data_IF_219557454300
#
_entry.id   IF_219557454300
#
_cell.length_a   1.000
_cell.length_b   1.000
_cell.length_c   1.000
_cell.angle_alpha   90.00
_cell.angle_beta   90.00
_cell.angle_gamma   90.00
#
_symmetry.space_group_name_H-M   'P 1'
#
loop_
_entity.id
_entity.type
_entity.pdbx_description
1 polymer ?
#
# COMPACT_ATOMS: atom_id res chain seq x y z
N UNK A 1 13.71 9.76 16.53
CA UNK A 1 13.26 9.62 15.01
C UNK A 1 14.73 9.96 14.04
N UNK A 2 14.65 8.82 13.15
CA UNK A 2 16.27 8.73 12.72
C UNK A 2 16.01 10.05 11.76
N UNK A 3 16.28 11.32 11.44
CA UNK A 3 16.11 12.56 10.20
C UNK A 3 16.84 11.95 9.51
N UNK A 4 17.73 10.75 9.47
CA UNK A 4 18.29 10.50 8.16
C UNK A 4 18.00 9.96 7.49
N UNK A 5 17.03 9.24 7.67
CA UNK A 5 15.61 8.67 6.53
C UNK A 5 14.93 9.19 6.02
N UNK A 6 14.61 10.40 6.63
CA UNK A 6 13.58 11.34 5.49
C UNK A 6 14.62 12.21 4.38
N UNK A 7 13.33 11.04 3.78
CA UNK A 7 13.63 11.85 2.16
C UNK A 7 13.89 13.30 2.38
N UNK A 8 14.66 13.95 1.42
CA UNK A 8 13.95 15.54 1.25
C UNK A 8 13.12 15.81 -0.32
N UNK A 9 12.32 16.45 -0.51
CA UNK A 9 12.35 17.27 -1.52
C UNK A 9 13.02 17.09 -2.73
N UNK A 10 14.38 17.22 -2.92
CA UNK A 10 15.17 17.43 -3.90
C UNK A 10 14.96 15.52 -4.47
N UNK A 11 14.98 14.80 -3.57
CA UNK A 11 15.46 13.29 -3.84
C UNK A 11 13.43 12.71 -4.74
N UNK A 12 12.87 13.42 -4.74
CA UNK A 12 11.88 13.02 -5.23
C UNK A 12 11.81 13.91 -6.73
N UNK A 13 12.10 15.31 -6.46
CA UNK A 13 12.88 16.07 -8.06
C UNK A 13 12.63 15.57 -9.50
N UNK A 14 13.96 14.57 -9.23
CA UNK A 14 13.93 13.61 -10.45
C UNK A 14 12.79 13.04 -10.85
N UNK A 15 12.15 12.44 -9.62
CA UNK A 15 11.29 11.08 -9.94
C UNK A 15 9.96 11.72 -10.62
N UNK A 16 9.86 13.31 -10.07
CA UNK A 16 8.26 13.65 -9.93
C UNK A 16 8.62 14.62 -11.92
N UNK A 17 9.85 14.13 -12.50
CA UNK A 17 10.01 14.63 -13.63
C UNK A 17 8.46 13.86 -14.79
N UNK A 18 8.05 14.84 -15.72
CA UNK A 18 6.85 13.99 -16.27
C UNK A 18 7.14 12.99 -17.17
N UNK A 19 8.53 13.21 -18.01
CA UNK A 19 8.93 12.14 -18.60
C UNK A 19 9.17 10.48 -17.63
N UNK A 20 9.61 10.93 -16.41
CA UNK A 20 9.43 10.06 -15.20
C UNK A 20 7.87 8.98 -14.98
N UNK A 21 7.31 10.33 -14.40
CA UNK A 21 5.81 9.87 -14.01
C UNK A 21 5.16 9.02 -15.01
N UNK A 22 5.28 9.35 -16.37
CA UNK A 22 3.94 8.55 -17.38
C UNK A 22 4.66 6.97 -17.57
N UNK A 23 5.80 6.55 -17.06
CA UNK A 23 6.40 5.47 -17.02
C UNK A 23 5.74 4.48 -15.85
N UNK A 24 5.14 5.31 -14.55
CA UNK A 24 5.16 4.86 -13.25
C UNK A 24 3.43 5.19 -12.76
N UNK A 25 2.80 5.55 -13.27
CA UNK A 25 1.69 5.95 -12.54
C UNK A 25 0.92 5.68 -14.40
N UNK A 26 -0.46 5.18 -14.03
CA UNK A 26 -1.24 4.99 -14.81
C UNK A 26 -2.94 5.78 -14.13
N UNK A 27 -3.33 6.56 -13.99
CA UNK A 27 -4.33 6.80 -13.19
C UNK A 27 -5.70 6.31 -14.31
N UNK A 28 -6.74 5.97 -13.50
CA UNK A 28 -7.91 5.62 -14.04
C UNK A 28 -9.35 6.60 -13.50
N UNK A 29 -10.08 7.05 -14.03
CA UNK A 29 -11.26 7.52 -13.24
C UNK A 29 -12.16 6.38 -12.95
N UNK A 30 -12.84 6.91 -11.77
CA UNK A 30 -14.11 5.64 -11.37
C UNK A 30 -15.05 6.32 -12.17
N UNK A 31 -15.89 5.16 -13.05
CA UNK A 31 -17.20 5.03 -13.82
C UNK A 31 -18.32 4.88 -12.60
N UNK A 32 -18.28 4.19 -11.24
CA UNK A 32 -19.24 4.34 -10.69
C UNK A 32 -18.92 5.08 -9.40
N UNK A 33 -19.88 6.07 -9.17
CA UNK A 33 -19.75 6.82 -7.95
C UNK A 33 -20.50 6.02 -6.33
N UNK A 34 -21.38 4.71 -6.76
CA UNK A 34 -21.95 4.30 -5.98
C UNK A 34 -20.89 2.93 -5.68
N UNK A 35 -20.78 2.55 -4.29
CA UNK A 35 -20.43 1.04 -4.35
C UNK A 35 -21.45 0.12 -4.52
N UNK A 36 -20.81 -0.96 -5.03
CA UNK A 36 -21.76 -2.16 -5.82
C UNK A 36 -22.03 -2.76 -4.65
N UNK A 37 -21.68 -3.38 -3.43
CA UNK A 37 -21.52 -4.03 -2.20
C UNK A 37 -22.28 -2.74 -1.43
N UNK A 38 -23.17 -3.60 -0.71
CA UNK A 38 -24.24 -2.76 0.19
C UNK A 38 -23.03 -2.17 1.43
N UNK A 39 -22.04 -3.34 2.02
CA UNK A 39 -21.47 -3.02 3.35
C UNK A 39 -20.29 -1.62 3.20
N UNK A 40 -20.23 -1.21 2.39
CA UNK A 40 -19.17 -0.46 1.49
C UNK A 40 -19.65 0.91 1.73
N UNK A 41 -18.65 2.27 1.71
CA UNK A 41 -18.97 3.48 2.17
C UNK A 41 -17.70 4.41 1.64
N UNK A 42 -18.32 5.06 0.59
CA UNK A 42 -17.40 6.11 0.35
C UNK A 42 -16.87 7.13 0.77
N UNK A 43 -15.64 8.01 1.14
CA UNK A 43 -15.15 8.74 1.69
C UNK A 43 -14.16 9.44 1.23
N UNK A 44 -13.92 11.14 1.07
CA UNK A 44 -13.44 12.06 0.83
C UNK A 44 -12.36 12.50 2.02
N UNK A 45 -11.05 12.40 1.74
CA UNK A 45 -10.36 12.48 2.55
C UNK A 45 -9.41 13.61 2.54
N UNK A 46 -9.48 14.57 3.21
CA UNK A 46 -8.48 16.01 2.71
C UNK A 46 -7.31 15.39 3.22
N UNK A 47 -6.13 15.55 2.22
CA UNK A 47 -4.84 15.73 2.07
C UNK A 47 -3.96 16.84 1.57
N UNK A 48 -4.31 17.69 1.38
CA UNK A 48 -3.79 19.22 0.79
C UNK A 48 -4.80 20.30 0.22
N UNK A 49 -4.58 21.79 0.19
CA UNK A 49 -5.34 22.61 -0.19
C UNK A 49 -5.78 22.35 -1.60
N UNK A 50 -7.37 21.78 -1.15
CA UNK A 50 -8.32 22.00 -2.58
C UNK A 50 -8.01 20.87 -2.93
N UNK A 51 -7.18 19.05 -2.53
CA UNK A 51 -7.26 17.83 -2.86
C UNK A 51 -7.63 16.80 -1.80
N UNK A 52 -8.64 16.05 -1.93
CA UNK A 52 -8.88 15.23 -1.49
C UNK A 52 -8.87 13.95 -1.92
N UNK A 53 -8.22 12.50 -1.22
CA UNK A 53 -8.25 11.09 -1.59
C UNK A 53 -9.12 10.62 -1.53
N UNK A 54 -9.96 10.03 -2.61
CA UNK A 54 -10.89 8.74 -2.65
C UNK A 54 -10.69 7.55 -2.07
N UNK A 55 -11.39 7.12 -0.98
CA UNK A 55 -11.82 5.67 -0.28
C UNK A 55 -12.65 5.21 -0.17
N UNK A 56 -12.61 3.67 -0.43
CA UNK A 56 -14.00 2.45 -0.22
C UNK A 56 -13.78 2.50 1.28
N UNK A 57 -14.32 1.75 2.03
CA UNK A 57 -14.34 1.14 3.39
C UNK A 57 -15.46 0.55 3.64
N UNK A 58 -14.98 -0.85 3.09
CA UNK A 58 -15.72 -2.03 3.60
C UNK A 58 -16.06 -2.71 4.98
N UNK A 59 -16.65 -2.81 5.24
CA UNK A 59 -17.25 -3.23 6.81
C UNK A 59 -17.73 -4.70 6.98
N UNK A 60 -16.76 -5.05 8.01
CA UNK A 60 -16.99 -6.56 8.69
C UNK A 60 -18.08 -6.28 9.74
N UNK A 61 -17.41 -5.56 10.78
CA UNK A 61 -18.00 -5.53 12.17
C UNK A 61 -17.38 -4.31 12.85
N UNK A 62 -17.20 -3.71 13.90
CA UNK A 62 -16.76 -2.26 14.79
C UNK A 62 -15.66 -2.62 15.86
N UNK A 63 -15.82 -4.34 15.89
CA UNK A 63 -14.84 -4.71 16.87
C UNK A 63 -13.39 -5.75 15.67
N UNK A 64 -14.13 -5.69 14.25
CA UNK A 64 -12.83 -5.50 13.44
C UNK A 64 -11.74 -5.02 13.12
N UNK A 65 -10.55 -5.89 12.96
CA UNK A 65 -9.16 -5.16 12.50
C UNK A 65 -9.64 -4.37 11.40
N UNK A 66 -8.93 -3.00 11.77
CA UNK A 66 -9.08 -2.08 9.94
C UNK A 66 -8.11 -2.35 10.05
N UNK A 67 -7.80 -2.43 8.27
CA UNK A 67 -6.20 -2.46 7.16
C UNK A 67 -7.19 -0.65 6.71
N UNK A 68 -5.95 0.12 6.36
CA UNK A 68 -6.10 1.03 5.47
C UNK A 68 -4.98 0.49 4.39
N UNK A 69 -5.81 0.32 2.98
CA UNK A 69 -4.99 -0.70 1.69
C UNK A 69 -4.65 -0.06 0.68
N UNK A 70 -3.65 0.41 0.23
CA UNK A 70 -2.95 1.37 -0.68
C UNK A 70 -2.59 -0.02 -2.04
N UNK A 71 -3.46 0.19 -2.80
CA UNK A 71 -3.79 -0.38 -4.55
C UNK A 71 -2.28 -0.71 -4.77
N UNK A 72 -2.59 -1.14 -6.22
CA UNK A 72 -1.70 -1.55 -7.15
C UNK A 72 -1.42 -0.48 -8.32
N UNK A 73 -0.46 0.57 -9.02
CA UNK A 73 -0.64 0.69 -9.94
C UNK A 73 -1.49 0.29 -11.01
N UNK A 74 -2.63 1.22 -11.50
CA UNK A 74 -3.80 1.45 -12.49
C UNK A 74 -4.89 0.57 -12.06
N UNK A 75 -4.89 0.69 -10.93
CA UNK A 75 -6.31 0.00 -9.96
C UNK A 75 -6.60 0.99 -9.16
N UNK A 76 -7.81 0.83 -8.96
CA UNK A 76 -8.56 1.90 -8.04
C UNK A 76 -9.20 1.71 -7.14
N UNK A 77 -10.01 1.78 -6.05
CA UNK A 77 -10.72 1.66 -4.76
C UNK A 77 -12.29 0.75 -4.96
N UNK A 78 -12.70 1.36 -6.37
CA UNK A 78 -13.54 0.48 -6.85
C UNK A 78 -13.44 -0.63 -7.52
N UNK A 79 -12.27 -1.44 -7.70
CA UNK A 79 -12.09 -2.28 -7.97
C UNK A 79 -12.21 -3.55 -6.97
N UNK A 80 -12.02 -3.43 -6.29
CA UNK A 80 -11.89 -4.39 -4.68
C UNK A 80 -13.17 -4.29 -4.38
N UNK A 81 -14.15 -4.15 -5.04
CA UNK A 81 -16.06 -3.99 -4.70
C UNK A 81 -16.11 -5.95 -4.99
N UNK A 82 -15.52 -6.38 -5.68
CA UNK A 82 -15.26 -7.80 -5.76
C UNK A 82 -14.96 -8.68 -5.28
N UNK A 83 -13.78 -8.30 -4.54
CA UNK A 83 -12.60 -8.63 -3.66
C UNK A 83 -12.82 -8.36 -2.22
N UNK A 84 -13.27 -7.52 -1.85
CA UNK A 84 -13.79 -7.08 -0.36
C UNK A 84 -14.33 -8.09 0.69
N UNK A 85 -15.51 -8.06 0.15
CA UNK A 85 -16.11 -9.24 0.97
C UNK A 85 -15.42 -10.57 0.92
N UNK A 86 -14.33 -11.02 1.00
CA UNK A 86 -13.34 -11.79 1.46
C UNK A 86 -12.85 -11.64 2.11
N UNK A 87 -12.36 -10.13 2.62
CA UNK A 87 -11.57 -9.19 3.57
C UNK A 87 -13.11 -9.52 4.72
N UNK A 88 -13.83 -9.14 4.06
CA UNK A 88 -15.45 -9.17 5.22
C UNK A 88 -15.33 -10.09 6.40
N UNK A 89 -15.73 -11.33 5.06
CA UNK A 89 -16.00 -12.53 5.75
C UNK A 89 -14.84 -13.09 6.88
N UNK A 90 -13.47 -12.74 6.67
CA UNK A 90 -12.35 -13.55 7.69
C UNK A 90 -12.48 -12.20 8.74
N UNK A 91 -13.48 -11.34 9.10
CA UNK A 91 -13.31 -10.63 9.96
C UNK A 91 -12.75 -9.16 9.89
N UNK A 92 -12.43 -8.67 8.67
CA UNK A 92 -11.82 -7.78 8.50
C UNK A 92 -12.34 -6.72 7.85
N UNK A 93 -12.16 -4.89 8.43
CA UNK A 93 -12.61 -3.63 7.69
C UNK A 93 -11.55 -3.36 6.83
N UNK A 94 -11.74 -3.39 5.20
CA UNK A 94 -10.95 -2.57 4.67
C UNK A 94 -10.96 -1.21 3.93
N UNK A 95 -10.07 -0.57 4.37
CA UNK A 95 -10.67 0.88 3.59
C UNK A 95 -9.08 1.09 2.56
N UNK A 96 -10.06 1.08 1.32
CA UNK A 96 -9.22 1.29 -0.11
C UNK A 96 -8.83 2.55 -0.17
N UNK A 97 -7.78 3.14 -0.49
CA UNK A 97 -7.49 4.43 -0.85
C UNK A 97 -6.80 4.66 -2.29
N UNK A 98 -7.16 5.91 -3.16
CA UNK A 98 -7.02 6.02 -4.00
C UNK A 98 -5.56 6.88 -4.46
N UNK A 99 -4.86 7.09 -5.16
CA UNK A 99 -3.85 8.44 -5.27
C UNK A 99 -4.28 9.49 -5.79
N UNK A 100 -3.60 10.54 -5.79
CA UNK A 100 -3.92 11.89 -6.72
C UNK A 100 -4.43 11.20 -7.99
N UNK A 101 -5.52 11.96 -8.94
CA UNK A 101 -5.69 11.79 -10.15
C UNK A 101 -6.56 10.74 -10.26
N UNK A 102 -6.34 9.34 -9.14
CA UNK A 102 -7.27 7.78 -9.33
C UNK A 102 -8.59 7.95 -9.15
N UNK A 103 -9.39 7.05 -9.48
CA UNK A 103 -10.80 7.24 -8.62
C UNK A 103 -11.41 8.51 -9.13
N UNK A 104 -11.76 8.39 -7.63
CA UNK A 104 -12.73 10.23 -8.02
C UNK A 104 -11.62 11.54 -7.14
N UNK A 105 -10.34 10.69 -6.71
CA UNK A 105 -9.35 11.45 -6.15
C UNK A 105 -9.38 12.76 -7.21
N UNK A 106 -9.04 13.92 -6.46
CA UNK A 106 -8.66 15.33 -6.85
C UNK A 106 -6.92 15.22 -6.98
N UNK A 107 -5.96 16.21 -7.67
CA UNK A 107 -4.65 16.63 -7.78
C UNK A 107 -4.25 15.35 -9.74
N UNK A 108 -2.98 15.48 -8.78
CA UNK A 108 -2.20 14.92 -10.03
C UNK A 108 -0.98 13.82 -9.74
N UNK A 109 -1.06 12.28 -9.84
CA UNK A 109 -0.32 11.81 -9.14
C UNK A 109 1.37 12.32 -9.14
N UNK A 110 1.99 11.68 -8.25
CA UNK A 110 3.90 12.28 -8.29
C UNK A 110 4.38 11.19 -7.51
N UNK A 111 5.52 11.01 -7.51
CA UNK A 111 6.30 9.90 -6.06
C UNK A 111 6.03 11.11 -4.81
N UNK A 112 6.81 12.57 -4.76
CA UNK A 112 6.37 13.60 -3.87
C UNK A 112 5.20 13.46 -3.24
N UNK A 113 4.20 13.43 -3.64
CA UNK A 113 2.38 13.09 -3.26
C UNK A 113 2.12 11.93 -2.85
N UNK A 114 2.88 10.82 -3.36
CA UNK A 114 2.26 9.43 -2.61
C UNK A 114 3.27 9.30 -1.67
N UNK A 115 4.09 9.65 -1.60
CA UNK A 115 5.20 9.93 0.04
C UNK A 115 4.21 10.47 1.48
N UNK A 116 3.74 12.01 0.95
CA UNK A 116 3.46 12.81 1.74
C UNK A 116 1.81 12.99 1.75
N UNK A 117 1.13 12.21 0.97
CA UNK A 117 -0.39 12.70 1.25
C UNK A 117 -0.90 10.75 2.04
N UNK A 118 -0.20 9.85 1.91
CA UNK A 118 -0.74 9.07 2.87
C UNK A 118 -0.62 9.33 4.57
N UNK A 119 0.07 10.45 4.99
CA UNK A 119 0.20 10.81 6.69
C UNK A 119 -1.44 11.81 6.86
N UNK A 120 -2.11 12.45 6.36
CA UNK A 120 -3.14 13.47 6.42
C UNK A 120 -3.94 12.20 6.20
N UNK A 121 -4.09 11.07 5.02
CA UNK A 121 -5.09 10.47 4.86
C UNK A 121 -5.30 9.34 6.37
N UNK A 122 -3.94 8.53 6.86
CA UNK A 122 -4.12 8.18 7.79
C UNK A 122 -4.81 8.93 9.18
N UNK A 123 -4.70 9.81 9.12
CA UNK A 123 -5.30 10.90 10.27
C UNK A 123 -6.82 11.11 10.03
N UNK A 124 -7.14 11.53 8.44
CA UNK A 124 -8.34 11.39 8.55
C UNK A 124 -8.99 9.63 8.33
N UNK A 125 -8.75 8.83 8.31
CA UNK A 125 -9.22 7.45 8.29
C UNK A 125 -8.93 7.36 10.12
N UNK A 126 -8.57 7.56 10.72
CA UNK A 126 -8.24 7.59 12.36
C UNK A 126 -9.55 8.48 12.65
N UNK A 127 -9.86 9.47 12.65
CA UNK A 127 -10.80 10.09 12.56
C UNK A 127 -12.52 9.34 12.09
N UNK A 128 -12.18 9.25 11.17
CA UNK A 128 -13.50 7.81 10.59
C UNK A 128 -13.76 6.80 11.61
N UNK A 129 -12.57 6.04 11.83
CA UNK A 129 -12.71 5.24 12.81
C UNK A 129 -13.04 5.52 14.47
N UNK A 130 -12.48 6.97 14.61
CA UNK A 130 -13.34 7.30 16.05
C UNK A 130 -14.85 7.77 16.11
N UNK A 131 -14.83 8.47 14.80
CA UNK A 131 -16.46 8.94 15.09
C UNK A 131 -17.52 7.77 14.83
N UNK A 132 -17.22 6.89 14.23
CA UNK A 132 -18.18 5.84 14.33
C UNK A 132 -18.01 4.55 15.27
N UNK A 133 -17.03 4.68 16.26
CA UNK A 133 -16.54 3.82 17.20
C UNK A 133 -15.77 2.13 16.84
N UNK A 134 -15.56 2.35 15.42
CA UNK A 134 -14.71 1.19 15.29
C UNK A 134 -13.14 1.13 16.22
N UNK A 135 -13.14 0.01 16.96
CA UNK A 135 -12.45 -0.19 18.10
C UNK A 135 -11.40 -1.64 17.73
N UNK A 136 -11.43 -2.05 17.00
CA UNK A 136 -10.50 -2.74 16.17
C UNK A 136 -9.27 -2.20 15.73
N UNK A 137 -8.20 -3.16 15.91
CA UNK A 137 -6.71 -2.97 15.40
C UNK A 137 -6.88 -2.22 14.33
N UNK A 138 -5.51 -1.27 13.97
CA UNK A 138 -5.14 -0.62 12.84
C UNK A 138 -3.74 -1.33 12.03
N UNK A 139 -3.94 -1.55 10.91
CA UNK A 139 -3.10 -2.20 10.02
C UNK A 139 -2.75 -1.05 8.82
N UNK A 140 -1.60 -1.40 7.99
CA UNK A 140 -1.41 -0.79 6.78
C UNK A 140 -1.19 -1.75 6.31
N UNK A 141 -1.52 -2.05 4.83
CA UNK A 141 -1.30 -2.64 3.34
C UNK A 141 -1.03 -1.83 2.54
N UNK A 142 -0.17 -2.61 1.79
CA UNK A 142 0.07 -2.23 -0.01
C UNK A 142 0.26 -3.43 -0.59
N UNK A 143 -0.14 -2.98 -2.19
CA UNK A 143 0.07 -3.99 -3.04
C UNK A 143 0.84 -3.35 -3.73
N UNK A 144 1.73 -3.71 -4.91
CA UNK A 144 2.62 -3.49 -6.00
C UNK A 144 3.38 -2.07 -5.53
N UNK A 145 3.03 -0.91 -5.94
CA UNK A 145 3.40 0.68 -6.27
C UNK A 145 2.80 0.61 -4.55
N UNK A 146 1.07 0.50 -4.13
CA UNK A 146 1.23 0.73 -2.79
C UNK A 146 1.85 0.32 -1.67
N UNK A 147 2.97 -0.28 -1.93
CA UNK A 147 3.91 -0.80 -0.82
C UNK A 147 4.80 0.19 -0.21
N UNK A 148 5.27 1.31 -1.25
CA UNK A 148 5.81 2.28 -0.49
C UNK A 148 4.93 3.67 0.31
N UNK A 149 3.80 3.63 0.40
CA UNK A 149 2.76 4.23 1.16
C UNK A 149 2.62 3.44 2.39
N UNK A 150 2.49 2.53 2.04
CA UNK A 150 2.29 1.47 3.45
C UNK A 150 3.49 1.50 4.26
N UNK A 151 4.48 0.90 3.75
CA UNK A 151 6.25 1.19 4.13
C UNK A 151 6.53 2.31 4.95
N UNK A 152 6.30 3.49 4.47
CA UNK A 152 6.33 4.97 5.24
C UNK A 152 5.49 5.17 6.32
N UNK A 153 4.10 4.44 6.12
CA UNK A 153 3.55 4.54 7.47
C UNK A 153 3.95 4.23 8.29
N UNK A 154 4.36 2.83 8.06
CA UNK A 154 4.55 1.87 9.49
C UNK A 154 5.86 2.25 9.57
N UNK A 155 6.61 2.60 9.14
CA UNK A 155 7.89 3.44 9.69
C UNK A 155 7.68 4.88 10.61
N UNK A 156 6.77 5.66 10.26
CA UNK A 156 6.31 6.69 11.25
C UNK A 156 5.59 6.49 11.56
N UNK A 157 4.80 6.11 12.01
CA UNK A 157 3.50 5.48 13.52
C UNK A 157 3.51 3.95 13.57
N UNK A 158 4.61 3.48 13.72
CA UNK A 158 4.84 2.28 14.45
C UNK A 158 3.99 2.32 15.64
N UNK A 159 3.95 3.06 16.86
CA UNK A 159 2.83 3.02 18.19
C UNK A 159 1.55 2.93 17.76
N UNK A 160 1.07 3.28 16.50
CA UNK A 160 -0.56 3.69 15.80
C UNK A 160 -0.69 2.41 15.32
N UNK A 161 0.18 1.62 14.62
CA UNK A 161 -0.25 0.62 13.83
C UNK A 161 0.15 -0.61 14.31
N UNK A 162 -0.54 -1.61 14.10
CA UNK A 162 0.05 -3.43 14.83
C UNK A 162 0.18 -4.42 13.98
N UNK A 163 0.55 -3.86 12.53
CA UNK A 163 1.22 -4.65 11.68
C UNK A 163 1.16 -3.83 10.47
N UNK A 164 2.32 -4.59 9.88
CA UNK A 164 2.30 -4.06 8.39
C UNK A 164 2.01 -5.40 7.25
N UNK A 165 1.66 -5.10 6.20
CA UNK A 165 1.07 -5.84 5.34
C UNK A 165 1.63 -5.62 3.69
N UNK A 166 2.39 -6.56 2.80
CA UNK A 166 2.76 -6.28 1.48
C UNK A 166 2.68 -7.15 0.55
N UNK A 167 1.84 -6.70 0.02
CA UNK A 167 1.30 -7.90 -1.45
C UNK A 167 2.36 -7.62 -2.69
N UNK A 168 3.39 -8.28 -3.28
CA UNK A 168 4.05 -8.17 -4.25
C UNK A 168 4.57 -6.65 -4.25
N UNK A 169 5.54 -6.49 -3.36
CA UNK A 169 6.33 -4.99 -3.13
C UNK A 169 7.30 -5.30 -3.30
N UNK A 170 7.81 -3.88 -3.99
CA UNK A 170 9.49 -3.48 -4.41
C UNK A 170 10.48 -3.17 -3.11
N UNK A 171 11.24 -3.78 -3.13
CA UNK A 171 12.78 -3.26 -2.21
C UNK A 171 13.18 -1.70 -2.25
N UNK A 172 12.97 -1.34 -3.84
CA UNK A 172 13.95 -0.38 -4.33
C UNK A 172 13.01 0.10 -5.52
N UNK A 173 12.89 1.55 -5.22
CA UNK A 173 12.47 2.15 -6.51
C UNK A 173 13.24 1.96 -7.89
N UNK A 174 14.42 2.24 -7.88
CA UNK A 174 15.53 2.11 -8.53
C UNK A 174 15.39 0.81 -9.66
N UNK A 175 15.20 -0.52 -8.54
CA UNK A 175 14.69 -1.31 -9.82
C UNK A 175 13.48 -1.42 -10.26
N UNK A 176 12.48 -1.34 -9.55
CA UNK A 176 10.98 -0.85 -10.50
C UNK A 176 11.26 0.26 -11.56
N UNK A 177 11.72 1.44 -11.29
CA UNK A 177 12.17 2.31 -12.90
C UNK A 177 12.93 1.02 -13.70
N UNK A 178 14.10 0.46 -13.35
CA UNK A 178 14.00 -0.69 -14.52
C UNK A 178 12.97 -1.76 -15.03
N UNK A 179 12.82 -2.58 -14.03
CA UNK A 179 11.58 -3.39 -14.71
C UNK A 179 10.24 -2.23 -15.54
N UNK A 180 10.20 -1.18 -14.97
CA UNK A 180 9.18 0.02 -15.74
C UNK A 180 10.04 0.07 -17.46
N UNK A 181 11.35 -0.22 -17.47
CA UNK A 181 12.04 0.70 -18.73
C UNK A 181 12.25 1.76 -18.89
N UNK A 182 12.11 2.58 -17.51
CA UNK A 182 12.62 3.95 -17.68
C UNK A 182 13.86 4.35 -18.21
N UNK A 183 14.36 5.09 -19.11
CA UNK A 183 15.82 5.40 -19.79
C UNK A 183 16.55 5.58 -18.67
N UNK A 184 17.81 4.44 -18.48
CA UNK A 184 19.09 5.60 -17.50
C UNK A 184 19.35 6.65 -17.66
N UNK A 185 19.45 7.44 -18.84
CA UNK A 185 20.12 8.69 -18.74
C UNK A 185 19.34 9.79 -18.31
N UNK A 186 17.91 9.09 -17.96
CA UNK A 186 16.46 10.25 -17.05
C UNK A 186 17.15 10.29 -15.92
N UNK A 187 17.45 9.31 -15.11
CA UNK A 187 17.60 9.21 -13.80
C UNK A 187 19.15 9.76 -12.89
N UNK A 188 20.17 9.90 -13.97
CA UNK A 188 21.35 9.98 -13.91
C UNK A 188 21.82 9.05 -12.71
N UNK A 189 22.76 9.82 -12.19
CA UNK A 189 23.71 9.09 -10.85
C UNK A 189 22.89 8.62 -9.95
N UNK A 190 21.46 9.18 -9.35
CA UNK A 190 20.56 9.01 -8.49
C UNK A 190 19.86 7.37 -8.04
N UNK A 191 19.44 6.94 -9.81
CA UNK A 191 19.00 5.22 -9.45
C UNK A 191 19.61 4.61 -8.43
N UNK A 192 20.81 4.27 -8.30
CA UNK A 192 21.19 4.02 -6.96
C UNK A 192 21.02 4.00 -5.72
N UNK A 193 20.29 5.55 -5.23
CA UNK A 193 20.57 6.03 -4.40
C UNK A 193 18.70 5.80 -4.04
N UNK A 194 17.84 5.25 -4.50
CA UNK A 194 16.15 5.11 -4.73
C UNK A 194 16.05 3.94 -3.89
N UNK A 195 16.22 3.78 -2.56
CA UNK A 195 16.07 2.86 -2.20
C UNK A 195 14.77 2.52 -1.09
N UNK A 196 14.28 3.32 -1.10
CA UNK A 196 13.36 4.31 0.37
C UNK A 196 12.60 3.13 0.89
N UNK A 197 12.23 1.73 0.26
CA UNK A 197 11.04 1.08 0.60
C UNK A 197 12.62 0.02 1.92
N UNK A 198 13.33 -0.88 0.91
CA UNK A 198 14.36 -1.29 1.73
C UNK A 198 15.14 -0.87 3.16
N UNK A 199 15.30 0.69 2.77
CA UNK A 199 16.03 1.08 3.83
C UNK A 199 15.77 1.67 5.37
N UNK A 200 13.91 2.12 5.10
CA UNK A 200 13.37 1.96 6.49
C UNK A 200 12.79 0.70 6.59
N UNK A 201 12.82 -0.85 6.39
CA UNK A 201 12.34 -1.84 6.86
C UNK A 201 13.46 -2.04 7.68
N UNK A 202 14.47 -2.21 8.03
CA UNK A 202 15.03 -2.38 9.49
C UNK A 202 14.88 -1.64 10.70
N UNK A 203 14.36 -0.28 10.50
CA UNK A 203 13.90 -0.09 11.17
C UNK A 203 12.23 -0.24 12.08
N UNK A 204 11.33 -0.68 10.83
CA UNK A 204 10.23 -1.08 10.92
C UNK A 204 9.95 -2.57 12.19
N UNK A 205 10.11 -2.48 13.52
CA UNK A 205 9.67 -3.50 14.40
C UNK A 205 8.67 -4.13 14.22
N UNK A 206 7.46 -3.25 14.01
CA UNK A 206 6.25 -3.85 14.14
C UNK A 206 5.79 -5.42 13.48
N UNK A 207 5.10 -6.47 13.41
CA UNK A 207 4.49 -7.54 12.68
C UNK A 207 4.62 -6.66 11.30
N UNK A 208 5.12 -8.05 10.41
CA UNK A 208 4.98 -7.89 9.07
C UNK A 208 4.89 -8.79 8.64
N UNK A 209 3.89 -8.75 7.59
CA UNK A 209 3.56 -10.13 6.33
C UNK A 209 3.55 -9.70 5.05
N UNK A 210 4.55 -10.39 4.63
CA UNK A 210 5.09 -10.23 3.13
C UNK A 210 3.91 -11.43 2.58
N UNK A 211 3.26 -11.18 1.47
CA UNK A 211 2.75 -12.16 0.46
C UNK A 211 3.50 -11.86 -1.09
N UNK A 212 3.77 -12.56 -2.00
CA UNK A 212 4.30 -12.66 -3.11
C UNK A 212 4.23 -13.58 -4.15
N UNK A 213 3.62 -13.51 -5.36
CA UNK A 213 3.59 -14.78 -6.27
C UNK A 213 4.98 -15.06 -6.48
N UNK A 214 4.97 -16.51 -6.86
CA UNK A 214 6.30 -17.19 -7.10
C UNK A 214 6.77 -17.30 -8.42
N UNK A 215 5.74 -16.26 -9.19
CA UNK A 215 6.11 -16.22 -11.02
C UNK A 215 5.56 -14.83 -11.21
N UNK A 216 5.96 -14.26 -9.79
CA UNK A 216 5.58 -12.53 -10.47
C UNK A 216 6.80 -12.15 -11.27
N UNK A 217 6.43 -12.13 -12.45
CA UNK A 217 7.63 -11.38 -13.31
C UNK A 217 7.54 -9.94 -13.54
N UNK A 218 6.37 -9.31 -12.96
CA UNK A 218 6.81 -7.70 -12.94
C UNK A 218 7.44 -7.21 -12.26
N UNK A 219 7.23 -7.70 -10.66
CA UNK A 219 7.96 -7.73 -9.37
C UNK A 219 8.66 -8.97 -8.57
N UNK A 220 9.70 -9.39 -9.49
CA UNK A 220 10.11 -10.25 -9.31
C UNK A 220 10.19 -11.24 -7.92
N UNK A 221 10.09 -12.05 -6.98
CA UNK A 221 9.94 -12.73 -5.70
C UNK A 221 11.28 -12.33 -5.17
N UNK A 222 12.82 -12.08 -5.46
CA UNK A 222 13.44 -11.63 -4.85
C UNK A 222 13.36 -10.00 -4.08
N UNK A 223 12.37 -9.44 -4.77
CA UNK A 223 11.62 -7.97 -3.82
C UNK A 223 11.07 -8.37 -2.68
N UNK A 224 10.34 -9.40 -2.61
CA UNK A 224 9.85 -9.97 -1.36
C UNK A 224 10.99 -10.28 -0.58
N UNK A 225 11.50 -11.51 -1.09
CA UNK A 225 13.01 -11.99 -0.46
C UNK A 225 13.48 -10.90 0.67
N UNK A 226 14.13 -9.71 -0.25
CA UNK A 226 14.91 -8.79 0.20
C UNK A 226 13.79 -7.69 1.61
N UNK A 227 12.71 -7.41 1.60
CA UNK A 227 12.15 -6.83 2.07
C UNK A 227 12.17 -7.78 3.34
N UNK A 228 11.69 -8.94 3.20
CA UNK A 228 11.81 -9.96 4.46
C UNK A 228 12.94 -10.08 5.10
N UNK A 229 13.73 -10.16 4.57
CA UNK A 229 15.50 -10.22 5.05
C UNK A 229 15.54 -8.97 5.64
N UNK A 230 15.78 -7.39 5.44
CA UNK A 230 15.66 -6.16 5.45
C UNK A 230 14.95 -5.78 6.93
N UNK A 231 13.97 -6.52 7.36
CA UNK A 231 13.12 -6.16 7.76
C UNK A 231 13.46 -6.27 9.68
N UNK A 232 13.15 -5.44 10.08
CA UNK A 232 13.47 -5.43 11.51
C UNK A 232 12.18 -6.00 12.87
N UNK A 233 11.33 -6.40 11.97
CA UNK A 233 10.37 -7.23 12.69
C UNK A 233 11.09 -8.06 13.69
N UNK A 234 10.46 -8.69 14.95
CA UNK A 234 10.47 -9.77 15.30
C UNK A 234 9.65 -10.36 15.04
N UNK A 235 8.67 -10.47 14.60
CA UNK A 235 7.87 -11.41 14.23
C UNK A 235 7.88 -11.07 12.47
N UNK A 236 8.18 -12.08 11.68
CA UNK A 236 7.74 -11.98 10.06
C UNK A 236 7.48 -13.04 9.61
N UNK A 237 6.81 -12.96 8.66
CA UNK A 237 6.56 -14.40 7.72
C UNK A 237 6.38 -13.46 5.69
N UNK A 238 7.02 -14.31 5.35
CA UNK A 238 6.83 -14.57 3.80
C UNK A 238 6.08 -15.57 3.68
N UNK A 239 5.16 -15.15 2.87
CA UNK A 239 4.12 -15.97 2.39
C UNK A 239 4.51 -16.32 0.50
N UNK A 240 4.80 -16.83 0.01
CA UNK A 240 5.14 -17.15 -1.15
C UNK A 240 3.99 -18.04 -1.96
N UNK A 241 3.12 -17.53 -3.16
CA UNK A 241 1.88 -18.52 -3.65
C UNK A 241 2.22 -19.10 -4.75
N UNK A 242 2.48 -20.16 -4.40
CA UNK A 242 2.95 -21.18 -5.46
C UNK A 242 2.18 -20.97 -6.87
N UNK A 243 2.79 -21.05 -8.47
CA UNK A 243 1.97 -21.11 -9.34
C UNK A 243 1.79 -19.53 -9.90
N UNK A 244 1.28 -18.50 -8.50
CA UNK A 244 0.91 -16.84 -8.99
C UNK A 244 1.94 -15.79 -9.56
N UNK A 245 1.19 -15.43 -10.59
CA UNK A 245 1.87 -14.24 -10.91
C UNK A 245 1.46 -13.00 -10.04
N UNK A 246 1.65 -12.05 -10.65
CA UNK A 246 1.83 -10.56 -10.35
C UNK A 246 0.26 -10.21 -9.78
N UNK A 247 -0.37 -10.67 -11.04
CA UNK A 247 -1.95 -10.20 -11.02
C UNK A 247 -2.93 -10.80 -10.59
N UNK A 248 -2.64 -11.93 -10.09
CA UNK A 248 -3.41 -13.64 -10.10
C UNK A 248 -3.50 -13.91 -8.83
N UNK A 249 -2.26 -13.37 -7.75
CA UNK A 249 -1.88 -14.30 -6.60
C UNK A 249 -2.80 -14.38 -5.69
N UNK A 250 -3.86 -13.29 -5.56
CA UNK A 250 -5.22 -13.38 -4.59
C UNK A 250 -6.21 -14.82 -5.51
N UNK A 251 -6.31 -15.18 -7.03
CA UNK A 251 -6.95 -15.66 -7.05
C UNK A 251 -6.60 -17.24 -7.18
N UNK A 252 -5.28 -17.46 -7.13
CA UNK A 252 -4.53 -18.57 -7.30
C UNK A 252 -4.69 -19.25 -5.87
N UNK A 253 -4.46 -18.31 -5.37
CA UNK A 253 -3.77 -18.38 -3.34
C UNK A 253 -5.10 -17.79 -2.68
N UNK A 254 -6.12 -17.75 -3.25
CA UNK A 254 -7.23 -17.49 -2.18
C UNK A 254 -6.93 -18.00 -0.61
N UNK A 255 -7.47 -19.00 -0.20
CA UNK A 255 -7.45 -19.81 1.19
C UNK A 255 -5.90 -19.42 1.60
N UNK A 256 -5.02 -19.94 1.04
CA UNK A 256 -3.57 -19.29 1.82
C UNK A 256 -3.34 -18.27 2.23
N UNK A 257 -4.02 -17.13 1.22
CA UNK A 257 -3.78 -15.43 1.57
C UNK A 257 -4.81 -15.71 2.72
N UNK A 258 -6.07 -15.45 2.54
CA UNK A 258 -6.95 -15.20 3.61
C UNK A 258 -6.88 -16.03 4.93
N UNK A 259 -6.28 -16.93 5.23
CA UNK A 259 -5.83 -18.02 6.15
C UNK A 259 -4.45 -17.23 6.94
N UNK A 260 -3.32 -16.90 5.67
CA UNK A 260 -2.49 -15.95 6.68
C UNK A 260 -2.65 -14.47 7.34
N UNK A 261 -3.63 -13.95 6.47
CA UNK A 261 -4.30 -12.41 6.59
C UNK A 261 -5.03 -12.60 7.78
N UNK A 262 -5.67 -13.61 7.99
CA UNK A 262 -6.66 -13.81 9.30
C UNK A 262 -5.88 -14.27 10.79
N UNK A 263 -5.36 -15.01 10.39
CA UNK A 263 -3.62 -15.58 11.20
C UNK A 263 -3.30 -13.91 11.81
N UNK A 264 -2.74 -13.64 10.89
CA UNK A 264 -1.90 -11.86 11.02
C UNK A 264 -2.64 -11.08 11.78
N UNK A 265 -4.10 -10.98 11.05
CA UNK A 265 -4.89 -9.88 12.10
C UNK A 265 -4.81 -10.09 13.80
N UNK A 266 -5.47 -11.17 13.41
CA UNK A 266 -6.10 -11.69 15.25
C UNK A 266 -4.90 -12.59 15.85
N UNK A 267 -4.04 -13.00 15.81
CA UNK A 267 -2.72 -13.53 16.31
C UNK A 267 -1.74 -12.22 17.02
N UNK A 268 -1.68 -11.08 16.66
CA UNK A 268 -0.57 -10.71 17.42
C UNK A 268 -0.67 -9.53 17.93
N UNK A 269 -1.92 -9.74 19.16
CA UNK A 269 -2.49 -9.02 19.93
C UNK A 269 -1.41 -8.58 21.46
#
# INVERSE_FOLDING_TARGET
MNEELAHSEEDFALLDRPEVLRFVFYPRKDMFARPMVENATPHMIPVDEGVSISCRFYLADKKASNILYFHGNGEIASDYDHIAPAFTQIGVNLCVADYRGYGSSGGTPTFAAMMKDPHPLFDGFKSILRQNKYSGRLFVMGRSLGSAPAIELAFSYQEQIRGLIIESGFASVGRLLDLLSVPAERLGSVREELSFNIDRMPAITIPTLIIHGEYDSLIPLQHGIDLYQGSGARYKRLLVIPGATHNDIFLIGMEAYLSALKEFVTGHG
#
